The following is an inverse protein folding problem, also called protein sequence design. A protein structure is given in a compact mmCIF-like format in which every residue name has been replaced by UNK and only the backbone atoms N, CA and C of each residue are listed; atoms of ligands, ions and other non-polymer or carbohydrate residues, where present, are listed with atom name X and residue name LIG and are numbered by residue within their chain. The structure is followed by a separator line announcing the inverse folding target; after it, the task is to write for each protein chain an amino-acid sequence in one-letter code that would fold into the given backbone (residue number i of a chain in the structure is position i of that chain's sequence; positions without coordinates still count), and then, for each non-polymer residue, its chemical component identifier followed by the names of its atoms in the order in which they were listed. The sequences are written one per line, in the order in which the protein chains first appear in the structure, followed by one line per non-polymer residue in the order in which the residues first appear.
data_IF_581971854590
#
_entry.id   IF_581971854590
#
_cell.length_a   1.000
_cell.length_b   1.000
_cell.length_c   1.000
_cell.angle_alpha   90.00
_cell.angle_beta   90.00
_cell.angle_gamma   90.00
#
_symmetry.space_group_name_H-M   'P 1'
#
loop_
_entity.id
_entity.type
_entity.pdbx_description
1 polymer ?
#
# COMPACT_ATOMS: atom_id res chain seq x y z
N UNK A 1 5.78 41.98 18.94
CA UNK A 1 5.77 41.75 17.43
C UNK A 1 3.91 41.65 17.49
N UNK A 2 3.23 42.91 16.48
CA UNK A 2 1.44 42.62 16.72
C UNK A 2 1.53 42.06 15.10
N UNK A 3 0.90 40.86 15.57
CA UNK A 3 0.72 39.83 14.43
C UNK A 3 -0.33 40.95 13.51
N UNK A 4 -0.25 41.72 12.38
CA UNK A 4 -0.97 42.04 10.91
C UNK A 4 -2.62 41.18 10.66
N UNK A 5 -3.58 41.40 10.94
CA UNK A 5 -4.96 40.48 11.00
C UNK A 5 -4.63 40.05 9.42
N UNK A 6 -4.83 38.31 9.34
CA UNK A 6 -5.27 37.88 8.06
C UNK A 6 -6.17 38.89 7.14
N UNK A 7 -6.11 39.10 5.90
CA UNK A 7 -6.92 39.77 4.91
C UNK A 7 -8.34 38.97 5.14
N UNK A 8 -9.41 39.14 5.65
CA UNK A 8 -10.96 38.61 5.74
C UNK A 8 -10.67 38.74 3.68
N UNK A 9 -11.54 37.58 3.67
CA UNK A 9 -11.89 37.11 2.15
C UNK A 9 -12.75 37.34 2.02
N UNK A 10 -13.52 38.50 1.83
CA UNK A 10 -15.07 39.35 1.42
C UNK A 10 -15.13 38.62 0.41
N UNK A 11 -16.18 37.45 0.30
CA UNK A 11 -16.89 37.19 -0.87
C UNK A 11 -17.72 37.98 -1.56
N UNK A 12 -16.96 38.48 -3.56
CA UNK A 12 -17.68 39.07 -3.85
C UNK A 12 -19.66 39.01 -4.37
N UNK A 13 -19.83 39.74 -3.64
CA UNK A 13 -21.39 40.20 -3.68
C UNK A 13 -21.60 40.49 -5.00
N UNK A 14 -22.60 39.97 -5.91
CA UNK A 14 -23.01 40.11 -7.26
C UNK A 14 -24.21 40.93 -7.10
N UNK A 15 -24.93 41.89 -8.22
CA UNK A 15 -25.95 42.45 -7.72
C UNK A 15 -26.58 42.08 -9.64
N UNK A 16 -27.64 41.66 -9.48
CA UNK A 16 -28.32 41.05 -10.43
C UNK A 16 -28.61 42.93 -11.41
N UNK A 17 -28.30 43.06 -12.39
CA UNK A 17 -28.55 44.83 -13.18
C UNK A 17 -30.00 44.74 -13.19
N UNK A 18 -30.96 43.57 -13.48
CA UNK A 18 -32.20 43.65 -14.16
C UNK A 18 -32.94 43.98 -12.74
N UNK A 19 -32.67 42.58 -11.70
CA UNK A 19 -34.14 42.46 -10.81
C UNK A 19 -32.97 43.29 -9.36
N UNK A 20 -31.88 43.90 -9.45
CA UNK A 20 -31.16 44.57 -7.97
C UNK A 20 -30.45 43.46 -7.19
N UNK A 21 -31.00 42.19 -6.98
CA UNK A 21 -31.53 40.86 -6.55
C UNK A 21 -29.43 40.83 -5.84
N UNK A 22 -28.91 41.05 -4.61
CA UNK A 22 -27.93 40.57 -4.06
C UNK A 22 -27.65 39.10 -3.76
N UNK A 23 -26.48 38.68 -4.72
CA UNK A 23 -26.32 37.34 -4.32
C UNK A 23 -24.97 36.80 -4.21
N UNK A 24 -24.21 36.01 -3.64
CA UNK A 24 -22.89 35.37 -3.61
C UNK A 24 -22.92 34.35 -4.89
N UNK A 25 -22.04 34.93 -5.89
CA UNK A 25 -22.00 33.65 -7.49
C UNK A 25 -21.50 32.85 -6.82
N UNK A 26 -21.74 31.47 -7.64
CA UNK A 26 -21.47 30.44 -7.40
C UNK A 26 -20.65 30.65 -9.27
N UNK A 27 -19.47 29.15 -9.01
CA UNK A 27 -18.72 29.17 -10.13
C UNK A 27 -19.42 28.97 -11.48
N UNK A 28 -20.68 28.34 -11.43
CA UNK A 28 -21.74 27.83 -12.19
C UNK A 28 -22.76 29.10 -12.75
N UNK A 29 -22.75 29.94 -11.84
CA UNK A 29 -24.10 30.96 -11.90
C UNK A 29 -23.98 31.46 -13.03
N UNK A 30 -24.76 31.02 -14.01
CA UNK A 30 -24.53 31.85 -15.26
C UNK A 30 -25.77 32.55 -15.39
N UNK A 31 -26.91 32.35 -14.23
CA UNK A 31 -28.75 33.44 -14.52
C UNK A 31 -28.53 33.67 -12.81
N UNK A 32 -28.95 34.96 -12.67
CA UNK A 32 -29.98 34.94 -11.47
C UNK A 32 -31.03 34.36 -11.01
N UNK A 33 -30.48 33.93 -9.79
CA UNK A 33 -31.12 33.23 -9.01
C UNK A 33 -32.57 33.68 -9.13
N UNK A 34 -33.17 34.81 -8.83
CA UNK A 34 -34.50 35.62 -8.76
C UNK A 34 -34.86 35.77 -10.00
N UNK A 35 -34.31 36.52 -10.98
CA UNK A 35 -35.22 36.49 -12.66
C UNK A 35 -34.94 36.16 -13.52
N UNK A 36 -34.22 35.22 -13.44
CA UNK A 36 -33.22 33.91 -14.66
C UNK A 36 -32.37 35.04 -15.43
N UNK A 37 -32.93 36.26 -15.22
CA UNK A 37 -31.98 36.94 -16.48
C UNK A 37 -30.28 36.83 -16.56
N UNK A 38 -29.75 36.89 -17.56
CA UNK A 38 -28.39 35.97 -17.89
C UNK A 38 -27.20 36.99 -17.47
N UNK A 39 -26.12 36.45 -16.57
CA UNK A 39 -25.58 37.17 -16.02
C UNK A 39 -24.07 36.99 -16.84
N UNK A 40 -24.04 36.46 -18.11
CA UNK A 40 -22.98 36.57 -19.06
C UNK A 40 -22.69 37.69 -19.76
N UNK A 41 -22.21 38.99 -19.02
CA UNK A 41 -22.26 40.53 -19.05
C UNK A 41 -20.88 40.41 -18.58
N UNK A 42 -20.13 41.01 -19.56
CA UNK A 42 -19.06 42.05 -19.55
C UNK A 42 -18.63 42.41 -17.67
N UNK A 43 -19.61 43.13 -17.22
CA UNK A 43 -19.62 43.70 -16.00
C UNK A 43 -19.27 42.34 -15.19
N UNK A 44 -19.46 40.95 -15.28
CA UNK A 44 -18.75 40.09 -14.09
C UNK A 44 -17.88 39.41 -15.16
N UNK A 45 -17.20 39.89 -15.99
CA UNK A 45 -16.16 39.65 -16.89
C UNK A 45 -14.89 39.33 -15.92
N UNK A 46 -13.88 38.64 -15.73
CA UNK A 46 -12.81 39.10 -15.41
C UNK A 46 -11.67 39.42 -15.53
N UNK A 47 -11.87 40.68 -16.89
CA UNK A 47 -11.07 41.45 -17.35
C UNK A 47 -11.60 42.46 -17.87
N UNK A 48 -12.80 43.09 -16.84
CA UNK A 48 -13.56 43.93 -16.81
C UNK A 48 -13.10 44.93 -15.22
N UNK A 49 -12.36 45.81 -15.78
CA UNK A 49 -12.33 46.70 -14.34
C UNK A 49 -13.32 47.84 -13.79
N UNK A 50 -14.21 46.95 -12.77
CA UNK A 50 -15.37 47.69 -12.79
C UNK A 50 -15.37 48.90 -12.24
N UNK A 51 -14.25 49.52 -11.67
CA UNK A 51 -13.72 51.09 -11.11
C UNK A 51 -13.80 52.27 -12.12
N UNK A 52 -13.29 51.57 -13.18
CA UNK A 52 -12.93 52.41 -14.76
C UNK A 52 -14.00 51.85 -16.22
N UNK A 53 -14.66 50.75 -15.71
CA UNK A 53 -15.56 50.21 -16.86
C UNK A 53 -14.79 49.84 -18.15
N UNK A 54 -13.16 49.79 -17.71
CA UNK A 54 -12.27 49.68 -19.08
C UNK A 54 -11.75 48.26 -18.95
N UNK A 55 -11.48 47.08 -20.11
CA UNK A 55 -11.39 46.06 -20.54
C UNK A 55 -10.02 45.97 -20.14
N UNK A 56 -9.37 44.83 -19.08
CA UNK A 56 -7.94 44.86 -19.06
C UNK A 56 -7.24 43.83 -19.80
N UNK A 57 -8.15 43.03 -20.51
CA UNK A 57 -7.79 41.96 -21.42
C UNK A 57 -6.76 42.24 -22.71
N UNK A 58 -5.50 41.52 -22.62
CA UNK A 58 -3.97 42.52 -23.38
C UNK A 58 -4.93 42.67 -24.77
N UNK A 59 -5.64 41.17 -25.65
CA UNK A 59 -5.69 40.93 -26.40
C UNK A 59 -6.72 41.97 -26.92
N UNK A 60 -7.63 42.15 -26.51
CA UNK A 60 -8.75 43.22 -27.03
C UNK A 60 -7.70 44.52 -26.74
N UNK A 61 -7.08 45.24 -25.70
CA UNK A 61 -7.13 46.44 -25.54
C UNK A 61 -6.11 46.54 -26.82
N UNK A 62 -5.56 45.53 -27.18
CA UNK A 62 -4.26 45.83 -28.20
C UNK A 62 -5.43 45.69 -29.61
N UNK A 63 -6.35 45.54 -29.97
CA UNK A 63 -6.69 44.92 -31.02
C UNK A 63 -7.70 46.24 -31.20
N UNK A 64 -9.04 46.73 -30.01
CA UNK A 64 -10.11 47.53 -30.32
C UNK A 64 -9.69 48.86 -29.45
N UNK A 65 -8.55 49.25 -28.75
CA UNK A 65 -8.22 50.13 -28.08
C UNK A 65 -7.80 51.43 -28.81
N UNK A 66 -7.99 52.47 -28.11
CA UNK A 66 -7.79 53.86 -27.88
C UNK A 66 -5.39 53.95 -28.60
N UNK A 67 -5.37 55.21 -28.74
CA UNK A 67 -3.78 55.39 -29.20
C UNK A 67 -3.32 54.94 -27.32
N UNK A 68 -3.79 55.07 -26.43
CA UNK A 68 -3.24 54.01 -25.07
C UNK A 68 -3.43 53.23 -24.47
N UNK A 69 -4.15 52.06 -25.93
CA UNK A 69 -4.16 50.92 -25.29
C UNK A 69 -5.70 50.83 -24.56
N UNK A 70 -6.29 51.47 -24.36
CA UNK A 70 -7.78 51.26 -23.19
C UNK A 70 -8.60 51.00 -24.10
N UNK A 71 -9.57 50.27 -23.86
CA UNK A 71 -10.78 49.79 -24.25
C UNK A 71 -12.19 50.02 -23.08
N UNK A 72 -12.45 50.96 -23.40
CA UNK A 72 -13.61 51.13 -22.36
C UNK A 72 -15.09 50.36 -23.02
N UNK A 73 -15.44 49.42 -22.38
CA UNK A 73 -16.70 49.02 -22.03
C UNK A 73 -18.16 49.36 -22.21
N UNK A 74 -18.96 49.73 -23.77
CA UNK A 74 -19.83 50.47 -23.80
C UNK A 74 -21.08 49.80 -22.72
N UNK A 75 -21.79 50.11 -22.37
CA UNK A 75 -23.05 49.19 -21.62
C UNK A 75 -22.70 47.86 -20.94
N UNK A 76 -21.77 48.04 -20.19
CA UNK A 76 -21.26 46.56 -19.34
C UNK A 76 -22.58 45.65 -18.55
N UNK A 77 -23.63 46.23 -18.37
CA UNK A 77 -24.77 45.60 -18.48
C UNK A 77 -25.28 44.83 -19.71
N UNK A 78 -25.15 45.12 -21.07
CA UNK A 78 -25.68 44.56 -22.23
C UNK A 78 -25.34 44.20 -23.24
N UNK A 79 -23.21 44.15 -23.23
CA UNK A 79 -22.77 43.57 -24.00
C UNK A 79 -22.68 42.38 -22.93
N UNK A 80 -23.09 41.10 -24.26
CA UNK A 80 -23.02 39.85 -24.45
C UNK A 80 -21.90 39.40 -25.24
N UNK A 81 -21.35 40.32 -26.71
CA UNK A 81 -20.33 39.68 -27.27
C UNK A 81 -19.12 40.03 -26.92
N UNK A 82 -18.77 39.12 -25.71
CA UNK A 82 -17.48 39.07 -25.34
C UNK A 82 -16.56 37.36 -25.36
N UNK A 83 -16.42 36.79 -26.73
CA UNK A 83 -15.81 36.00 -26.56
C UNK A 83 -14.80 35.36 -25.68
N UNK A 84 -14.37 35.98 -24.94
CA UNK A 84 -13.78 35.96 -23.67
C UNK A 84 -14.15 36.05 -21.88
N UNK A 85 -15.61 36.26 -22.35
CA UNK A 85 -16.43 36.20 -20.95
C UNK A 85 -16.57 35.15 -20.15
N UNK A 86 -15.18 34.88 -19.43
CA UNK A 86 -14.57 34.28 -17.90
C UNK A 86 -15.08 34.72 -16.69
N UNK A 87 -16.41 34.31 -16.55
CA UNK A 87 -16.58 35.38 -15.14
C UNK A 87 -15.53 35.21 -14.33
N UNK A 88 -15.43 36.02 -13.31
CA UNK A 88 -14.25 36.70 -12.67
C UNK A 88 -13.63 35.30 -11.65
N UNK A 89 -14.69 34.80 -11.28
CA UNK A 89 -14.15 33.46 -10.62
C UNK A 89 -13.50 31.86 -11.34
N UNK A 90 -12.37 31.75 -11.35
CA UNK A 90 -11.74 30.94 -11.38
C UNK A 90 -11.96 29.53 -10.16
N UNK A 91 -12.82 28.61 -10.14
CA UNK A 91 -13.17 28.23 -8.36
C UNK A 91 -11.68 27.85 -8.32
N UNK A 92 -11.45 27.74 -6.86
CA UNK A 92 -10.59 27.19 -6.75
C UNK A 92 -10.64 25.56 -6.56
N UNK A 93 -9.71 24.70 -6.62
CA UNK A 93 -9.59 23.15 -6.88
C UNK A 93 -10.94 22.82 -5.86
N UNK A 94 -10.11 23.00 -4.56
CA UNK A 94 -11.47 22.83 -3.38
C UNK A 94 -12.45 23.27 -3.78
N UNK A 95 -13.08 23.98 -3.88
CA UNK A 95 -14.39 24.46 -4.58
C UNK A 95 -15.24 23.31 -5.66
N UNK A 96 -14.15 23.27 -6.78
CA UNK A 96 -14.79 22.63 -7.75
C UNK A 96 -15.16 20.78 -7.06
N UNK A 97 -14.05 20.74 -5.78
CA UNK A 97 -14.73 19.10 -5.33
C UNK A 97 -15.41 19.33 -4.70
N UNK A 98 -16.29 20.51 -3.89
CA UNK A 98 -16.66 20.38 -3.00
C UNK A 98 -18.34 20.64 -3.38
N UNK A 99 -18.25 21.27 -5.17
CA UNK A 99 -19.70 21.82 -6.04
C UNK A 99 -19.63 19.98 -6.67
N UNK A 100 -18.63 19.32 -6.95
CA UNK A 100 -18.67 18.28 -7.87
C UNK A 100 -19.55 17.25 -7.09
N UNK A 101 -20.68 16.40 -7.25
CA UNK A 101 -20.80 15.06 -6.37
C UNK A 101 -20.23 13.77 -6.98
N UNK A 102 -19.18 14.21 -8.48
CA UNK A 102 -18.68 12.59 -8.98
C UNK A 102 -17.35 12.96 -8.51
N UNK A 103 -16.60 14.17 -8.56
CA UNK A 103 -15.62 14.76 -7.96
C UNK A 103 -15.41 14.04 -6.17
N UNK A 104 -16.80 13.92 -5.65
CA UNK A 104 -16.49 13.56 -4.58
C UNK A 104 -16.41 12.51 -4.28
N UNK A 105 -17.45 11.27 -4.84
CA UNK A 105 -17.08 10.22 -4.32
C UNK A 105 -16.13 9.48 -5.28
N UNK A 106 -15.97 9.95 -6.08
CA UNK A 106 -14.10 9.88 -6.25
C UNK A 106 -12.95 10.15 -5.26
N UNK A 107 -13.15 11.13 -4.94
CA UNK A 107 -12.16 11.43 -3.97
C UNK A 107 -12.34 10.23 -2.77
N UNK A 108 -14.00 10.32 -2.34
CA UNK A 108 -14.33 9.53 -0.92
C UNK A 108 -13.87 7.71 -1.31
N UNK A 109 -14.01 7.44 -2.65
CA UNK A 109 -13.52 5.96 -3.17
C UNK A 109 -12.16 5.73 -2.94
N UNK A 110 -11.35 6.73 -3.47
CA UNK A 110 -9.85 7.07 -2.99
C UNK A 110 -9.25 6.74 -1.54
N UNK A 111 -9.65 7.51 -1.46
CA UNK A 111 -9.57 7.72 0.03
C UNK A 111 -9.49 6.49 0.80
N UNK A 112 -10.60 5.66 0.63
CA UNK A 112 -11.72 4.57 1.21
C UNK A 112 -10.44 3.14 0.72
N UNK A 113 -10.47 3.54 -0.47
CA UNK A 113 -9.28 2.12 -1.00
C UNK A 113 -7.98 2.49 -0.44
N UNK A 114 -7.25 3.74 -0.20
CA UNK A 114 -6.00 3.59 0.46
C UNK A 114 -5.81 3.27 1.72
N UNK A 115 -7.02 3.72 2.92
CA UNK A 115 -7.44 3.16 4.02
C UNK A 115 -7.51 1.42 4.43
N UNK A 116 -8.25 0.75 2.93
CA UNK A 116 -8.09 -0.34 3.48
C UNK A 116 -7.02 -1.13 2.84
N UNK A 117 -6.14 -0.06 1.98
CA UNK A 117 -5.00 -0.88 1.48
C UNK A 117 -4.16 -0.71 2.79
N UNK A 118 -3.81 0.41 3.76
CA UNK A 118 -3.13 0.56 4.52
C UNK A 118 -3.52 -0.52 5.81
N UNK A 119 -4.62 -0.39 6.25
CA UNK A 119 -4.96 -1.40 7.32
C UNK A 119 -5.00 -2.49 7.11
N UNK A 120 -4.96 -3.37 5.50
CA UNK A 120 -4.40 -4.78 5.08
C UNK A 120 -2.97 -4.59 5.40
N UNK A 121 -1.99 -3.88 5.19
CA UNK A 121 -0.88 -4.16 4.59
C UNK A 121 -0.24 -3.90 6.36
N UNK A 122 -0.74 -3.44 7.07
CA UNK A 122 -0.25 -2.90 9.03
C UNK A 122 -0.95 -3.51 9.51
N UNK A 123 -2.29 -4.39 9.79
CA UNK A 123 -2.66 -4.52 10.62
C UNK A 123 -2.79 -5.75 10.41
N UNK A 124 -3.74 -6.58 9.04
CA UNK A 124 -4.09 -7.96 8.75
C UNK A 124 -2.42 -8.58 7.85
N UNK A 125 -2.05 -8.11 7.38
CA UNK A 125 -1.09 -8.88 6.75
C UNK A 125 -0.11 -9.56 8.10
N UNK A 126 0.26 -8.78 8.95
CA UNK A 126 0.81 -8.90 10.22
C UNK A 126 0.33 -10.41 11.35
N UNK A 127 -1.05 -9.65 10.77
CA UNK A 127 -2.05 -10.61 11.80
C UNK A 127 -1.86 -12.26 11.12
N UNK A 128 -1.67 -12.49 9.82
CA UNK A 128 -1.81 -13.25 9.35
C UNK A 128 -0.47 -14.25 9.09
N UNK A 129 0.72 -13.64 8.91
CA UNK A 129 2.34 -13.59 8.89
C UNK A 129 2.66 -14.03 10.23
N UNK A 130 2.47 -13.66 11.27
CA UNK A 130 2.72 -13.55 12.26
C UNK A 130 4.07 -12.29 12.23
N UNK A 131 5.12 -11.90 13.40
CA UNK A 131 6.08 -11.04 13.36
C UNK A 131 7.15 -11.74 12.32
N UNK A 132 7.67 -10.89 11.98
CA UNK A 132 8.91 -11.08 11.01
C UNK A 132 9.82 -11.34 12.36
N UNK A 133 10.60 -12.94 11.76
CA UNK A 133 11.42 -13.36 12.48
C UNK A 133 13.15 -13.05 11.69
N UNK A 134 13.82 -11.84 12.84
CA UNK A 134 15.44 -11.73 12.33
C UNK A 134 16.13 -12.88 11.82
N UNK A 135 16.35 -12.66 10.75
CA UNK A 135 17.89 -13.81 10.28
C UNK A 135 18.94 -13.46 11.20
N UNK A 136 19.34 -14.42 11.55
CA UNK A 136 20.78 -14.83 11.86
C UNK A 136 21.52 -15.18 11.04
N UNK A 137 22.75 -14.48 10.43
CA UNK A 137 24.21 -15.18 9.73
C UNK A 137 25.13 -16.44 10.42
N UNK A 138 24.81 -15.88 11.49
CA UNK A 138 25.51 -16.70 12.41
C UNK A 138 24.83 -18.07 12.89
N UNK A 139 23.56 -18.20 12.62
CA UNK A 139 23.03 -19.59 13.05
C UNK A 139 22.85 -19.90 11.32
N UNK A 140 23.32 -21.18 10.76
CA UNK A 140 23.81 -21.09 9.66
C UNK A 140 23.40 -23.15 9.78
N UNK A 141 22.63 -23.45 8.37
CA UNK A 141 22.00 -24.49 8.08
C UNK A 141 22.34 -25.24 6.73
N UNK A 142 22.43 -26.45 6.60
CA UNK A 142 22.50 -27.35 5.44
C UNK A 142 21.42 -28.26 5.50
N UNK A 143 20.92 -28.05 4.17
CA UNK A 143 20.17 -29.63 4.00
C UNK A 143 20.43 -30.11 3.00
N UNK A 144 20.74 -31.30 3.18
CA UNK A 144 20.79 -32.59 2.20
C UNK A 144 19.86 -33.40 1.90
N UNK A 145 19.16 -33.50 0.38
CA UNK A 145 18.03 -33.90 0.15
C UNK A 145 18.29 -34.64 -1.08
N UNK A 146 17.67 -35.99 -1.13
CA UNK A 146 17.96 -36.44 -2.72
C UNK A 146 17.41 -35.95 -3.80
N UNK A 147 17.87 -35.45 -4.81
CA UNK A 147 17.02 -35.33 -5.79
C UNK A 147 15.86 -36.20 -6.88
N UNK A 148 16.28 -37.02 -6.37
CA UNK A 148 15.97 -38.53 -6.73
C UNK A 148 15.54 -39.54 -5.84
N UNK A 149 14.92 -40.54 -5.93
CA UNK A 149 14.21 -41.45 -5.01
C UNK A 149 13.36 -42.78 -5.67
N UNK A 150 14.04 -44.04 -5.73
CA UNK A 150 12.86 -45.14 -6.60
C UNK A 150 11.44 -44.99 -5.97
N UNK A 151 10.71 -45.44 -6.81
CA UNK A 151 9.40 -45.85 -5.80
C UNK A 151 9.28 -47.02 -4.93
N UNK A 152 8.68 -46.54 -3.80
CA UNK A 152 8.70 -47.54 -2.80
C UNK A 152 9.74 -47.34 -1.77
N UNK A 153 11.13 -46.56 -2.28
CA UNK A 153 12.13 -46.42 -1.16
C UNK A 153 11.72 -44.90 -0.29
N UNK A 154 12.16 -44.87 0.75
CA UNK A 154 12.09 -43.94 1.81
C UNK A 154 13.19 -42.51 1.24
N UNK A 155 12.07 -41.70 1.05
CA UNK A 155 12.99 -40.36 1.16
C UNK A 155 13.88 -40.08 2.72
N UNK A 156 15.10 -39.95 2.58
CA UNK A 156 15.69 -39.61 3.64
C UNK A 156 16.48 -38.14 3.56
N UNK A 157 15.98 -37.49 3.95
CA UNK A 157 16.47 -35.81 4.73
C UNK A 157 17.31 -35.31 5.91
N UNK A 158 18.60 -34.88 5.30
CA UNK A 158 19.18 -34.64 6.30
C UNK A 158 19.35 -32.99 6.85
N UNK A 159 19.18 -32.72 7.86
CA UNK A 159 19.47 -30.93 7.94
C UNK A 159 20.50 -31.29 9.35
N UNK A 160 21.66 -30.32 8.89
CA UNK A 160 22.39 -30.43 9.91
C UNK A 160 22.12 -28.32 9.97
N UNK A 161 22.19 -28.17 11.42
CA UNK A 161 22.28 -26.76 12.15
C UNK A 161 23.70 -26.32 12.93
N UNK A 162 24.14 -25.15 12.11
CA UNK A 162 24.78 -24.57 13.39
C UNK A 162 24.43 -23.81 13.90
N UNK A 163 25.17 -23.55 15.16
CA UNK A 163 25.27 -21.78 16.42
C UNK A 163 26.69 -21.70 16.39
N UNK A 164 26.76 -20.43 15.41
CA UNK A 164 27.91 -19.84 15.48
C UNK A 164 27.89 -18.94 16.24
N UNK A 165 26.85 -18.51 17.18
CA UNK A 165 26.70 -17.15 17.72
C UNK A 165 27.21 -17.25 19.03
N UNK A 166 27.91 -15.78 20.18
CA UNK A 166 28.20 -16.31 21.38
C UNK A 166 27.59 -16.88 22.69
N UNK A 167 25.89 -17.25 22.58
CA UNK A 167 25.17 -17.33 23.27
C UNK A 167 24.67 -19.22 22.86
N UNK A 168 24.19 -19.61 23.81
CA UNK A 168 23.44 -20.97 23.43
C UNK A 168 22.06 -20.85 22.81
N UNK A 169 22.14 -21.76 21.83
CA UNK A 169 20.76 -22.12 21.74
C UNK A 169 19.57 -22.67 22.27
N UNK A 170 18.98 -22.27 23.44
CA UNK A 170 18.07 -22.67 23.96
C UNK A 170 16.90 -24.35 23.18
N UNK A 171 16.81 -24.13 22.24
CA UNK A 171 15.63 -25.07 21.66
C UNK A 171 16.46 -24.29 19.77
N UNK A 172 15.83 -25.30 19.03
CA UNK A 172 15.45 -25.59 17.49
C UNK A 172 14.22 -25.83 17.47
N UNK A 173 13.98 -25.19 15.98
CA UNK A 173 12.37 -25.35 15.62
C UNK A 173 12.47 -25.68 13.86
N UNK A 174 12.61 -26.64 13.45
CA UNK A 174 12.02 -27.09 12.45
C UNK A 174 11.14 -27.21 11.74
N UNK A 175 10.76 -26.14 11.00
CA UNK A 175 9.52 -26.39 10.03
C UNK A 175 9.89 -26.55 9.04
N UNK A 176 8.82 -27.76 8.44
CA UNK A 176 8.93 -28.48 6.73
C UNK A 176 7.45 -27.98 6.19
N UNK A 177 7.23 -27.56 5.12
CA UNK A 177 5.71 -27.22 4.16
C UNK A 177 6.19 -27.53 2.97
N UNK A 178 5.30 -28.25 2.43
CA UNK A 178 5.19 -28.69 0.85
C UNK A 178 4.36 -30.27 1.13
N UNK A 179 4.18 -30.25 -0.07
CA UNK A 179 3.22 -31.43 -1.19
C UNK A 179 4.34 -33.11 -0.26
N UNK A 180 5.31 -33.30 -0.24
CA UNK A 180 5.98 -33.75 0.16
C UNK A 180 5.70 -34.63 2.23
N UNK A 181 5.28 -33.46 2.67
CA UNK A 181 4.65 -33.51 4.05
C UNK A 181 3.34 -34.08 4.10
N UNK A 182 2.79 -33.26 2.79
CA UNK A 182 1.35 -33.91 2.78
C UNK A 182 0.93 -35.30 2.65
N UNK A 183 1.83 -36.10 1.34
CA UNK A 183 1.20 -37.06 1.39
C UNK A 183 2.42 -38.22 2.03
N UNK A 184 3.29 -37.98 2.78
CA UNK A 184 3.74 -39.12 3.50
C UNK A 184 3.05 -39.20 5.50
N UNK A 185 3.60 -40.73 5.25
CA UNK A 185 3.18 -40.76 6.55
C UNK A 185 4.25 -39.98 7.50
N UNK A 186 3.72 -39.58 9.09
CA UNK A 186 4.97 -39.19 9.95
C UNK A 186 5.99 -39.23 10.07
N UNK A 187 7.15 -38.84 9.59
CA UNK A 187 8.40 -38.92 9.60
C UNK A 187 8.98 -39.58 10.69
N UNK A 188 9.95 -40.22 10.23
CA UNK A 188 10.77 -40.61 11.36
C UNK A 188 11.90 -39.81 12.00
N UNK A 189 12.60 -39.44 12.87
CA UNK A 189 13.62 -38.32 13.42
C UNK A 189 14.32 -38.54 14.10
N UNK A 190 15.34 -38.29 13.85
CA UNK A 190 16.39 -38.37 14.61
C UNK A 190 17.61 -37.07 15.12
N UNK A 191 17.99 -36.61 15.79
CA UNK A 191 17.51 -36.85 17.36
C UNK A 191 16.01 -36.96 17.62
N UNK A 192 15.35 -37.55 19.01
CA UNK A 192 14.40 -37.33 19.25
C UNK A 192 13.51 -35.97 19.70
N UNK A 193 12.56 -36.08 18.73
CA UNK A 193 12.00 -34.19 19.49
C UNK A 193 11.64 -34.33 20.83
N UNK A 194 11.88 -32.86 21.71
CA UNK A 194 11.40 -33.01 22.91
C UNK A 194 9.96 -32.82 23.32
N UNK A 195 9.06 -32.25 21.88
CA UNK A 195 8.12 -32.69 21.69
C UNK A 195 7.33 -33.23 20.83
N UNK A 196 6.19 -33.85 20.99
CA UNK A 196 5.55 -34.70 19.63
C UNK A 196 5.48 -33.56 18.75
N UNK A 197 5.64 -34.16 17.29
CA UNK A 197 5.59 -33.42 16.21
C UNK A 197 4.66 -33.15 15.53
N UNK A 198 4.28 -31.94 15.67
CA UNK A 198 3.03 -31.05 15.23
C UNK A 198 2.75 -31.00 13.96
N UNK A 199 1.70 -31.57 13.60
CA UNK A 199 1.53 -32.11 11.91
C UNK A 199 0.34 -30.85 11.57
N UNK A 200 0.00 -30.31 10.42
CA UNK A 200 -0.91 -29.51 9.88
C UNK A 200 -1.23 -29.83 8.22
N UNK A 201 -1.88 -30.92 7.93
CA UNK A 201 -1.62 -31.25 6.42
C UNK A 201 -0.34 -31.31 5.87
N UNK A 202 -0.06 -29.89 4.98
CA UNK A 202 1.13 -29.85 4.29
C UNK A 202 2.24 -29.09 4.76
N UNK A 203 2.03 -28.74 6.71
CA UNK A 203 2.75 -28.66 7.50
C UNK A 203 3.10 -29.32 8.35
N UNK A 204 4.80 -29.50 8.90
CA UNK A 204 5.21 -30.00 10.05
C UNK A 204 6.19 -29.06 10.76
N UNK A 205 5.99 -29.45 12.24
CA UNK A 205 6.89 -28.42 13.07
C UNK A 205 7.35 -29.93 14.23
N UNK A 206 9.11 -29.51 14.06
CA UNK A 206 9.60 -30.26 14.84
C UNK A 206 10.69 -29.55 16.02
N UNK A 207 10.40 -29.47 17.10
CA UNK A 207 11.23 -29.21 17.91
C UNK A 207 12.41 -29.83 18.90
N UNK A 208 13.43 -29.23 18.79
CA UNK A 208 14.92 -30.29 19.01
C UNK A 208 15.65 -29.38 19.90
N UNK A 209 16.13 -30.28 20.54
CA UNK A 209 17.64 -30.02 21.54
C UNK A 209 17.92 -28.78 21.34
N UNK A 210 18.42 -27.78 22.51
CA UNK A 210 19.18 -26.55 22.00
C UNK A 210 21.05 -27.26 21.93
N UNK A 211 21.48 -25.98 21.35
CA UNK A 211 22.90 -26.62 21.23
C UNK A 211 23.93 -25.50 21.73
N UNK A 212 24.57 -25.63 22.05
CA UNK A 212 25.66 -24.67 22.91
C UNK A 212 26.76 -24.11 21.80
N UNK A 213 26.81 -22.78 22.35
CA UNK A 213 28.11 -22.10 21.18
C UNK A 213 28.90 -23.00 20.30
N UNK A 214 29.01 -22.76 19.62
CA UNK A 214 30.17 -23.42 18.55
C UNK A 214 29.69 -25.04 17.81
N UNK A 215 28.61 -25.16 18.17
CA UNK A 215 27.86 -26.67 18.22
C UNK A 215 27.45 -26.46 16.96
N UNK A 216 27.28 -28.18 16.26
CA UNK A 216 26.46 -28.32 15.13
C UNK A 216 25.04 -29.37 15.88
N UNK A 217 24.03 -29.43 15.08
CA UNK A 217 23.35 -30.46 15.15
C UNK A 217 22.97 -31.06 14.19
N UNK A 218 22.99 -32.45 13.10
CA UNK A 218 22.46 -33.08 12.74
C UNK A 218 20.78 -33.79 12.79
N UNK A 219 20.05 -33.79 11.71
CA UNK A 219 18.88 -34.27 12.32
C UNK A 219 18.53 -35.22 10.66
N UNK A 220 18.19 -36.26 10.60
CA UNK A 220 17.70 -37.09 9.60
C UNK A 220 16.11 -37.07 10.16
N UNK A 221 15.66 -36.89 9.03
CA UNK A 221 14.20 -37.00 9.00
C UNK A 221 13.84 -38.20 7.47
N UNK A 222 13.12 -39.15 7.92
CA UNK A 222 12.96 -40.58 7.37
C UNK A 222 11.55 -40.29 6.87
N UNK A 223 10.75 -39.87 5.23
CA UNK A 223 9.38 -39.81 4.62
C UNK A 223 9.26 -41.15 4.23
N UNK A 224 8.38 -41.46 4.74
CA UNK A 224 7.30 -42.61 3.52
C UNK A 224 6.21 -42.10 2.69
N UNK A 225 6.28 -42.39 2.35
CA UNK A 225 5.12 -41.81 0.75
C UNK A 225 3.86 -42.92 0.97
N UNK A 226 3.00 -41.82 1.32
CA UNK A 226 1.34 -42.71 1.42
C UNK A 226 0.77 -43.06 -0.30
N UNK A 227 1.26 -42.56 -1.24
CA UNK A 227 0.91 -42.75 -2.47
C UNK A 227 2.32 -43.52 -3.42
N UNK A 228 2.18 -44.71 -3.95
CA UNK A 228 3.76 -45.07 -4.36
C UNK A 228 2.88 -44.75 -6.35
N UNK A 229 3.20 -43.13 -6.36
CA UNK A 229 3.02 -43.06 -7.18
C UNK A 229 4.38 -41.56 -8.08
N UNK A 230 4.77 -42.20 -9.07
CA UNK A 230 5.65 -40.83 -10.06
C UNK A 230 5.54 -39.60 -9.85
N UNK A 231 5.92 -38.97 -9.01
CA UNK A 231 5.47 -37.32 -8.98
C UNK A 231 6.95 -36.99 -8.23
N UNK A 232 6.60 -35.56 -8.56
CA UNK A 232 7.39 -34.73 -8.00
C UNK A 232 7.14 -33.74 -6.86
N UNK A 233 7.53 -34.35 -5.76
CA UNK A 233 7.67 -33.42 -4.59
C UNK A 233 8.13 -32.59 -3.84
N UNK A 234 7.27 -31.34 -3.29
CA UNK A 234 8.15 -30.04 -3.69
C UNK A 234 8.63 -29.74 -1.90
N UNK A 235 9.37 -29.19 -1.60
CA UNK A 235 9.64 -29.11 -0.14
C UNK A 235 10.46 -27.63 0.22
N UNK A 236 9.53 -27.01 1.43
CA UNK A 236 9.87 -25.72 1.80
C UNK A 236 10.56 -26.10 3.32
N UNK A 237 11.85 -25.85 3.26
CA UNK A 237 12.92 -25.86 4.62
C UNK A 237 12.99 -24.53 5.51
N UNK A 238 11.83 -24.27 6.28
CA UNK A 238 12.68 -23.18 7.47
C UNK A 238 13.04 -23.90 8.65
N UNK A 239 14.10 -23.10 9.20
CA UNK A 239 14.46 -23.58 10.63
C UNK A 239 15.32 -22.01 11.48
N UNK A 240 14.45 -22.38 12.59
CA UNK A 240 14.83 -21.11 13.66
C UNK A 240 15.58 -21.60 15.59
N UNK A 241 16.21 -20.70 15.67
CA UNK A 241 17.19 -20.98 16.85
C UNK A 241 16.34 -19.92 17.84
N UNK A 242 16.05 -20.69 19.10
CA UNK A 242 15.62 -19.51 20.25
C UNK A 242 17.00 -19.36 20.99
N UNK A 243 17.21 -17.88 20.65
CA UNK A 243 18.58 -17.40 21.91
C UNK A 243 17.89 -16.48 22.97
N UNK A 244 18.32 -16.44 24.51
CA UNK A 244 18.08 -15.48 25.07
C UNK A 244 17.87 -16.19 26.01
N UNK A 245 17.34 -15.35 27.15
CA UNK A 245 16.89 -16.49 28.76
C UNK A 245 15.54 -16.89 29.03
N UNK A 246 15.21 -17.90 29.13
CA UNK A 246 13.83 -17.39 29.68
C UNK A 246 13.60 -17.15 30.48
N UNK A 247 12.03 -16.54 30.81
CA UNK A 247 11.52 -16.69 29.65
C UNK A 247 11.49 -15.83 28.46
N UNK A 248 12.24 -14.62 28.39
CA UNK A 248 12.53 -13.94 27.05
C UNK A 248 13.10 -14.56 25.90
N UNK A 249 12.61 -15.30 25.67
CA UNK A 249 13.02 -16.29 24.03
C UNK A 249 13.28 -15.59 23.25
N UNK A 250 14.00 -15.30 22.09
CA UNK A 250 13.50 -14.37 20.67
C UNK A 250 13.90 -15.53 19.38
N UNK A 251 13.27 -15.79 19.25
CA UNK A 251 13.19 -16.59 17.49
C UNK A 251 14.49 -15.79 16.82
N UNK A 252 15.26 -16.05 16.20
CA UNK A 252 16.41 -16.18 14.98
C UNK A 252 16.16 -17.16 14.11
N UNK A 253 15.78 -16.35 12.68
CA UNK A 253 15.45 -17.48 11.75
C UNK A 253 16.99 -17.85 10.92
N UNK A 254 17.18 -18.93 10.62
CA UNK A 254 18.41 -19.77 10.37
C UNK A 254 18.67 -19.39 8.75
N UNK A 255 20.03 -19.59 8.34
CA UNK A 255 20.33 -19.37 6.73
C UNK A 255 20.87 -20.85 6.85
N UNK A 256 19.84 -21.25 5.52
CA UNK A 256 19.98 -21.99 5.13
C UNK A 256 20.43 -22.44 3.48
N UNK A 257 21.60 -23.15 3.40
CA UNK A 257 22.17 -23.41 2.21
C UNK A 257 22.06 -24.97 1.81
N UNK A 258 21.84 -24.83 0.25
CA UNK A 258 22.05 -23.73 -0.72
C UNK A 258 20.66 -23.64 -1.21
N UNK A 259 19.39 -23.83 -0.75
CA UNK A 259 18.16 -23.45 -1.10
C UNK A 259 17.45 -24.12 -0.18
N UNK A 260 16.28 -23.23 0.49
CA UNK A 260 14.75 -23.34 1.64
C UNK A 260 13.84 -23.64 0.60
N UNK A 261 13.56 -24.40 -0.59
CA UNK A 261 13.47 -24.73 -1.50
C UNK A 261 14.31 -26.17 -2.41
N UNK A 262 13.07 -27.06 -1.86
CA UNK A 262 13.81 -28.43 -2.87
C UNK A 262 12.58 -29.09 -3.89
N UNK A 263 12.99 -30.19 -4.58
CA UNK A 263 12.50 -31.04 -5.13
C UNK A 263 12.81 -32.17 -4.98
N UNK A 264 11.97 -33.17 -4.83
CA UNK A 264 12.34 -35.03 -5.04
C UNK A 264 11.64 -35.40 -6.05
N UNK A 265 12.21 -35.93 -7.27
CA UNK A 265 11.88 -36.65 -8.19
C UNK A 265 11.44 -37.98 -7.71
N UNK A 266 10.05 -38.97 -7.72
CA UNK A 266 10.13 -40.24 -7.30
C UNK A 266 10.34 -40.76 -8.37
N UNK A 267 10.79 -41.86 -8.93
CA UNK A 267 10.48 -42.59 -10.79
C UNK A 267 10.54 -43.97 -10.12
#
# INVERSE_FOLDING_TARGET
MAQAPAPTKVSPLWRCPECGHIFTPQPTTIRCPQCGENLRKCRYCQYADTATWECTNPRIRYTYGDELGRFRIPEPDHVWACPENRPALAPNPWQLFVANPLLRALGWGAGVAVGLLLLFRFAILPWVRGPEVPESALLMGQAVVPSQVMLGEPIRLTVTLWNNEQAPVHQWLLVLEGSLVGNSETPQITPMPITPVERMKDRLRVFLPGSAPGQGMTVELVFQPQEMKRWVYTLRLDAYGYLGVPPQLTAYRVFITPSRKVQVQVR
#
